data_IF_802511242728
#
_entry.id   IF_802511242728
#
_cell.length_a   1.000
_cell.length_b   1.000
_cell.length_c   1.000
_cell.angle_alpha   90.00
_cell.angle_beta   90.00
_cell.angle_gamma   90.00
#
_symmetry.space_group_name_H-M   'P 1'
#
loop_
_entity.id
_entity.type
_entity.pdbx_description
1 polymer ?
#
# COMPACT_ATOMS: atom_id res chain seq x y z
N UNK A 1 6.92 14.32 -1.20
CA UNK A 1 5.88 13.74 -1.10
C UNK A 1 5.58 12.36 0.26
N UNK A 2 4.69 12.62 0.82
CA UNK A 2 4.69 11.88 2.22
C UNK A 2 4.86 10.63 2.13
N UNK A 3 4.02 9.90 1.21
CA UNK A 3 4.91 8.62 0.87
C UNK A 3 6.43 8.19 0.86
N UNK A 4 7.76 8.99 0.53
CA UNK A 4 8.91 9.00 0.99
C UNK A 4 8.61 8.67 1.78
N UNK A 5 8.53 9.60 3.05
CA UNK A 5 8.68 9.81 4.08
C UNK A 5 8.70 8.60 4.91
N UNK A 6 7.57 8.53 4.92
CA UNK A 6 6.98 7.20 5.62
C UNK A 6 7.03 5.87 5.38
N UNK A 7 7.38 5.29 4.13
CA UNK A 7 7.93 4.00 3.84
C UNK A 7 9.40 3.96 4.20
N UNK A 8 10.18 5.08 4.24
CA UNK A 8 11.91 5.43 3.94
C UNK A 8 12.23 5.64 5.91
N UNK A 9 11.31 6.19 6.33
CA UNK A 9 11.43 6.23 8.07
C UNK A 9 11.71 4.78 8.54
N UNK A 10 11.28 3.92 8.67
CA UNK A 10 11.66 2.70 9.12
C UNK A 10 12.78 2.04 8.85
N UNK A 11 13.48 2.14 8.04
CA UNK A 11 14.73 1.88 7.33
C UNK A 11 15.63 1.46 8.72
N UNK A 12 16.65 0.00 8.82
CA UNK A 12 16.37 -0.96 8.02
C UNK A 12 15.19 -1.77 7.56
N UNK A 13 14.12 -1.85 8.35
CA UNK A 13 12.92 -2.37 8.12
C UNK A 13 12.10 -1.96 6.95
N UNK A 14 11.54 -2.93 6.69
CA UNK A 14 10.69 -2.28 5.67
C UNK A 14 9.26 -1.35 5.98
N UNK A 15 8.89 -0.21 5.71
CA UNK A 15 8.18 0.57 5.75
C UNK A 15 6.97 0.11 4.98
N UNK A 16 5.63 -0.01 5.72
CA UNK A 16 4.19 0.34 5.00
C UNK A 16 3.08 0.92 4.81
N UNK A 17 1.91 0.79 3.77
CA UNK A 17 1.29 1.14 3.70
C UNK A 17 -0.05 1.23 3.23
N UNK A 18 -1.25 1.78 3.84
CA UNK A 18 -2.31 0.96 2.97
C UNK A 18 -3.13 2.35 1.56
N UNK A 19 -3.31 1.60 0.19
CA UNK A 19 -3.67 2.70 -0.71
C UNK A 19 -4.80 2.90 -0.55
N UNK A 20 -5.47 3.97 -0.66
CA UNK A 20 -7.20 4.24 -0.20
C UNK A 20 -7.77 5.20 -1.99
N UNK A 21 -8.59 4.64 -2.31
CA UNK A 21 -8.89 5.61 -3.87
C UNK A 21 -10.18 5.23 -4.01
N UNK A 22 -10.17 5.48 -5.65
CA UNK A 22 -11.54 4.85 -6.19
C UNK A 22 -10.81 4.07 -7.34
N UNK A 23 -11.40 2.86 -7.29
CA UNK A 23 -11.33 1.52 -8.35
C UNK A 23 -11.21 1.75 -9.44
N UNK A 24 -11.14 0.98 -10.40
CA UNK A 24 -11.42 0.69 -11.49
C UNK A 24 -13.09 0.56 -12.02
N UNK A 25 -13.67 1.63 -13.06
CA UNK A 25 -14.83 1.35 -13.15
C UNK A 25 -16.03 1.97 -12.54
N UNK A 26 -15.53 2.85 -11.45
CA UNK A 26 -16.34 3.96 -10.73
C UNK A 26 -16.74 4.82 -11.91
N UNK A 27 -18.20 4.61 -10.97
CA UNK A 27 -19.54 5.26 -12.11
C UNK A 27 -18.97 7.29 -12.51
N UNK A 28 -18.20 7.56 -11.15
CA UNK A 28 -18.14 9.05 -11.61
C UNK A 28 -16.39 9.06 -12.38
N UNK A 29 -16.06 8.53 -13.10
CA UNK A 29 -14.70 8.72 -13.42
C UNK A 29 -14.87 7.68 -14.95
N UNK A 30 -15.01 8.34 -15.87
CA UNK A 30 -15.38 7.53 -17.24
C UNK A 30 -13.78 7.56 -17.73
N UNK A 31 -12.84 6.99 -16.66
CA UNK A 31 -11.62 6.16 -17.25
C UNK A 31 -11.42 5.01 -16.45
N UNK A 32 -11.20 4.14 -17.28
CA UNK A 32 -10.37 2.36 -16.67
C UNK A 32 -9.51 2.53 -15.86
N UNK A 33 -8.73 3.77 -15.09
CA UNK A 33 -7.78 4.12 -14.42
C UNK A 33 -7.97 3.95 -12.97
N UNK A 34 -7.12 2.96 -12.29
CA UNK A 34 -7.07 3.03 -10.49
C UNK A 34 -6.34 4.43 -10.05
N UNK A 35 -7.67 4.89 -9.41
CA UNK A 35 -7.09 6.27 -8.88
C UNK A 35 -6.10 6.28 -7.32
N UNK A 36 -5.16 6.40 -6.88
CA UNK A 36 -4.70 6.79 -5.29
C UNK A 36 -5.17 7.93 -4.98
N UNK A 37 -6.04 8.08 -3.83
CA UNK A 37 -6.05 9.56 -3.91
C UNK A 37 -5.24 9.51 -2.32
N UNK A 38 -4.76 9.08 -1.34
CA UNK A 38 -4.49 9.23 0.05
C UNK A 38 -3.68 7.71 0.40
N UNK A 39 -2.43 7.71 0.86
CA UNK A 39 -1.56 6.54 1.06
C UNK A 39 -1.77 6.96 2.98
N UNK A 40 -1.62 5.93 3.05
CA UNK A 40 -2.35 5.68 4.94
C UNK A 40 -1.04 4.80 5.60
N UNK A 41 0.06 5.57 6.32
CA UNK A 41 0.65 4.82 6.61
C UNK A 41 0.91 3.88 7.28
N UNK A 42 1.04 2.78 7.90
CA UNK A 42 1.02 1.84 8.50
C UNK A 42 2.25 1.24 9.61
N UNK A 43 2.23 0.80 10.84
CA UNK A 43 3.31 0.28 11.43
C UNK A 43 3.22 -1.21 10.73
N UNK A 44 4.19 -1.25 10.64
CA UNK A 44 5.15 -2.83 10.42
C UNK A 44 5.31 -3.49 11.41
N UNK A 45 4.25 -4.57 11.77
CA UNK A 45 4.41 -5.55 12.60
C UNK A 45 5.93 -6.68 13.00
N UNK A 46 5.84 -6.67 11.66
CA UNK A 46 7.19 -7.75 11.71
C UNK A 46 8.54 -7.11 11.67
N UNK A 47 8.41 -5.80 11.70
CA UNK A 47 9.52 -4.95 11.41
C UNK A 47 10.77 -4.89 12.69
N UNK A 48 10.43 -5.05 13.38
CA UNK A 48 11.44 -5.74 14.87
C UNK A 48 12.23 -7.16 14.87
N UNK A 49 11.55 -7.99 13.87
CA UNK A 49 11.99 -9.50 14.20
C UNK A 49 12.71 -10.11 12.45
N UNK A 50 11.78 -9.26 11.18
CA UNK A 50 12.63 -9.67 9.80
C UNK A 50 12.38 -8.75 9.05
N UNK A 51 14.03 -8.06 8.49
CA UNK A 51 13.69 -7.21 7.75
C UNK A 51 13.54 -6.89 6.69
N UNK A 52 13.16 -8.33 6.30
CA UNK A 52 13.16 -8.15 4.80
C UNK A 52 11.04 -8.59 4.42
N UNK A 53 10.22 -7.96 5.39
CA UNK A 53 8.82 -8.67 5.48
C UNK A 53 8.28 -6.96 5.90
N UNK A 54 7.41 -7.45 5.79
CA UNK A 54 5.71 -6.23 5.88
C UNK A 54 4.90 -7.35 6.77
N UNK A 55 4.17 -6.76 7.98
CA UNK A 55 2.85 -7.46 8.31
C UNK A 55 2.13 -6.10 8.92
N UNK A 56 1.12 -5.84 8.32
CA UNK A 56 0.18 -4.51 8.53
C UNK A 56 -0.16 -4.48 9.66
N UNK A 57 -0.38 -3.51 10.97
CA UNK A 57 -0.85 -3.46 12.45
C UNK A 57 -2.55 -4.18 11.52
N UNK A 58 -3.54 -4.43 12.17
CA UNK A 58 -4.61 -5.00 11.94
C UNK A 58 -5.76 -4.29 12.49
N UNK A 59 -5.59 -3.36 13.34
CA UNK A 59 -5.90 -2.18 13.81
C UNK A 59 -6.07 -0.84 13.08
N UNK A 60 -4.74 -0.54 12.44
CA UNK A 60 -4.43 0.39 11.08
C UNK A 60 -5.66 -0.08 10.07
N UNK A 61 -5.33 -1.66 9.79
CA UNK A 61 -6.31 -1.95 8.34
C UNK A 61 -7.31 -1.54 8.69
N UNK A 62 -8.06 -2.01 10.01
CA UNK A 62 -10.02 -1.58 10.43
C UNK A 62 -9.93 0.05 9.81
N UNK A 63 -9.23 0.76 10.85
CA UNK A 63 -9.08 1.97 10.77
C UNK A 63 -8.96 2.81 9.33
N UNK A 64 -8.36 2.07 8.29
CA UNK A 64 -8.26 2.53 7.67
C UNK A 64 -9.62 2.04 6.50
N UNK A 65 -9.98 1.02 6.56
CA UNK A 65 -11.27 0.49 5.88
C UNK A 65 -12.17 1.26 6.46
N UNK A 66 -12.71 1.53 7.50
CA UNK A 66 -13.41 2.50 8.48
C UNK A 66 -13.33 3.78 8.00
N UNK A 67 -12.31 4.86 7.71
CA UNK A 67 -12.18 6.03 7.27
C UNK A 67 -12.27 6.12 5.94
N UNK A 68 -12.04 4.82 4.92
CA UNK A 68 -12.19 4.68 3.62
C UNK A 68 -13.62 4.71 3.39
N UNK A 69 -14.74 4.13 4.17
CA UNK A 69 -15.99 3.93 3.40
C UNK A 69 -16.84 5.46 4.20
N UNK A 70 -16.02 6.10 5.21
CA UNK A 70 -16.73 6.95 5.67
C UNK A 70 -16.33 8.64 4.66
N UNK A 71 -15.87 8.53 3.99
CA UNK A 71 -15.51 9.20 2.20
C UNK A 71 -15.35 8.55 1.16
N UNK A 72 -16.54 7.66 0.99
CA UNK A 72 -16.71 7.28 -0.30
C UNK A 72 -15.59 6.78 -1.11
N UNK A 73 -14.44 6.02 -0.20
CA UNK A 73 -13.16 5.64 -0.75
C UNK A 73 -13.03 3.51 -0.37
N UNK A 74 -12.63 3.41 -1.42
CA UNK A 74 -12.10 1.60 -0.76
C UNK A 74 -10.43 1.66 -0.84
N UNK A 75 -10.34 0.76 -0.08
CA UNK A 75 -8.56 0.41 0.06
C UNK A 75 -8.49 -0.31 -1.18
N UNK A 76 -7.45 -0.10 -1.86
CA UNK A 76 -6.92 -0.50 -3.42
C UNK A 76 -5.61 -1.23 -3.48
N UNK A 77 -5.43 -1.21 -2.47
CA UNK A 77 -3.73 -2.34 -2.02
C UNK A 77 -2.52 -1.66 -0.78
N UNK A 78 -1.67 -2.08 -1.00
CA UNK A 78 -0.59 -1.44 -0.24
C UNK A 78 0.69 -0.78 -0.46
N UNK A 79 1.09 -0.47 0.08
CA UNK A 79 2.58 0.08 -0.53
C UNK A 79 3.22 -0.33 0.65
N UNK A 80 4.90 -0.55 0.09
CA UNK A 80 6.06 -1.24 0.98
C UNK A 80 7.07 -0.70 0.44
N UNK A 81 8.47 -0.45 1.16
CA UNK A 81 9.37 -0.44 1.32
C UNK A 81 10.57 -1.51 0.97
N UNK A 82 11.43 -1.53 -0.16
CA UNK A 82 12.67 -2.57 -0.37
C UNK A 82 13.95 -2.03 0.30
N UNK A 83 14.14 -1.54 1.38
CA UNK A 83 14.99 -1.03 1.99
C UNK A 83 16.51 -2.32 0.86
N UNK A 84 17.23 -1.26 -0.01
CA UNK A 84 18.62 -2.38 -0.86
C UNK A 84 18.27 -2.89 -1.76
N UNK A 85 17.24 -3.51 -1.94
CA UNK A 85 16.33 -4.34 -2.69
C UNK A 85 15.50 -3.91 -3.89
N UNK A 86 15.34 -4.71 -5.15
CA UNK A 86 14.76 -4.09 -6.21
C UNK A 86 13.09 -3.81 -6.16
N UNK A 87 12.44 -2.85 -6.53
CA UNK A 87 10.93 -2.16 -6.83
C UNK A 87 10.22 -3.81 -7.25
N UNK A 88 11.02 -4.88 -7.25
CA UNK A 88 9.61 -5.99 -8.06
C UNK A 88 9.24 -6.32 -6.82
N UNK A 89 7.83 -7.19 -6.65
CA UNK A 89 7.66 -8.10 -5.65
C UNK A 89 8.43 -9.24 -5.26
N UNK A 90 8.86 -9.40 -4.55
CA UNK A 90 9.41 -10.83 -4.09
C UNK A 90 8.78 -12.26 -3.84
N UNK A 91 8.94 -12.78 -3.59
CA UNK A 91 8.59 -14.43 -3.56
C UNK A 91 7.33 -14.02 -2.54
N UNK A 92 7.51 -13.57 -1.03
CA UNK A 92 7.36 -13.66 -0.18
C UNK A 92 5.54 -12.43 -0.47
N UNK A 93 6.04 -11.16 -0.92
CA UNK A 93 4.81 -10.22 -0.98
C UNK A 93 3.46 -11.55 -1.79
N UNK A 94 4.02 -11.86 -2.79
CA UNK A 94 2.97 -12.68 -4.16
C UNK A 94 2.18 -13.79 -3.26
N UNK A 95 3.07 -14.79 -2.22
CA UNK A 95 2.90 -15.03 -1.40
C UNK A 95 1.78 -15.08 0.12
N UNK A 96 1.86 -13.75 0.23
CA UNK A 96 0.88 -13.62 1.49
C UNK A 96 0.21 -12.27 0.76
N UNK A 97 0.31 -12.25 -0.63
CA UNK A 97 -0.97 -11.63 -0.71
C UNK A 97 -2.68 -12.60 -0.77
N UNK A 98 -3.35 -11.48 0.73
CA UNK A 98 -4.72 -12.44 0.98
C UNK A 98 -5.42 -11.74 0.05
N UNK A 99 -5.53 -10.97 -1.08
CA UNK A 99 -6.24 -10.73 -2.40
C UNK A 99 -5.86 -10.19 -3.36
N UNK A 100 -6.43 -9.74 -4.82
CA UNK A 100 -5.99 -9.20 -6.22
C UNK A 100 -6.24 -7.86 -5.33
N UNK A 101 -5.39 -6.83 -5.81
CA UNK A 101 -5.21 -5.29 -5.38
C UNK A 101 -3.77 -4.85 -5.91
N UNK A 102 -3.81 -3.51 -5.72
CA UNK A 102 -2.55 -2.33 -5.98
C UNK A 102 -1.76 -2.97 -5.00
N UNK A 103 0.12 -2.81 -5.61
CA UNK A 103 1.06 -2.68 -4.85
C UNK A 103 1.56 -1.68 -5.54
N UNK A 104 2.33 -0.71 -4.49
CA UNK A 104 3.41 -0.12 -4.42
C UNK A 104 4.76 -0.62 -4.16
N UNK A 105 5.75 -0.83 -4.58
CA UNK A 105 6.77 -0.80 -4.14
C UNK A 105 8.07 0.52 -4.14
N UNK A 106 8.67 0.84 -2.75
CA UNK A 106 9.93 2.02 -3.08
C UNK A 106 11.13 1.19 -2.81
N UNK A 107 12.02 1.26 -3.85
CA UNK A 107 13.46 0.99 -3.57
C UNK A 107 13.98 1.88 -3.35
N UNK A 108 15.87 1.40 -3.67
CA UNK A 108 16.95 2.38 -3.46
C UNK A 108 16.61 3.53 -4.27
N UNK A 109 17.36 4.83 -3.96
CA UNK A 109 17.02 6.60 -4.97
C UNK A 109 16.09 6.47 -5.36
N UNK A 110 15.09 6.44 -4.14
CA UNK A 110 13.55 6.82 -4.58
C UNK A 110 13.21 6.15 -6.02
N UNK A 111 13.63 5.09 -6.37
CA UNK A 111 12.93 4.18 -7.60
C UNK A 111 11.82 3.85 -6.83
N UNK A 112 10.08 4.29 -8.11
CA UNK A 112 8.88 3.26 -7.30
C UNK A 112 8.71 2.93 -8.09
N UNK A 113 7.78 1.56 -7.87
CA UNK A 113 6.83 0.79 -9.41
C UNK A 113 5.90 0.58 -9.10
N UNK A 114 4.75 0.24 -9.62
CA UNK A 114 3.25 -0.08 -9.22
C UNK A 114 3.06 -1.39 -10.25
N UNK A 115 2.33 -2.39 -9.41
CA UNK A 115 1.75 -3.46 -9.30
C UNK A 115 0.29 -4.00 -9.23
N UNK A 116 -0.43 -4.83 -9.96
CA UNK A 116 -1.67 -5.12 -10.14
C UNK A 116 -1.25 -7.18 -9.74
N UNK A 117 -1.38 -6.83 -7.94
CA UNK A 117 -1.39 -8.72 -7.86
C UNK A 117 -2.16 -9.27 -8.27
N UNK A 118 -2.53 -10.30 -9.03
CA UNK A 118 -3.85 -11.07 -9.15
C UNK A 118 -3.60 -12.29 -8.06
N UNK A 119 -4.65 -12.71 -7.63
CA UNK A 119 -4.80 -13.99 -6.37
C UNK A 119 -5.99 -14.64 -7.05
N UNK A 120 -5.92 -15.53 -7.65
CA UNK A 120 -6.91 -16.59 -8.24
C UNK A 120 -6.88 -17.74 -7.29
N UNK A 121 -7.71 -17.73 -7.02
CA UNK A 121 -8.05 -19.06 -5.80
C UNK A 121 -7.59 -20.56 -6.42
N UNK A 122 -7.12 -21.34 -5.42
CA UNK A 122 -7.25 -21.22 -4.28
C UNK A 122 -5.69 -20.66 -3.45
N UNK A 123 -6.02 -19.57 -2.30
CA UNK A 123 -5.66 -18.74 -1.63
C UNK A 123 -3.67 -19.03 -1.23
N UNK A 124 -3.34 -20.54 -1.96
CA UNK A 124 -1.89 -20.77 -1.92
C UNK A 124 -1.19 -21.15 -2.56
N UNK A 125 -1.88 -20.15 -3.79
CA UNK A 125 -0.80 -20.09 -5.17
C UNK A 125 -0.25 -18.54 -5.27
N UNK A 126 0.94 -18.36 -5.77
CA UNK A 126 2.35 -17.19 -6.02
C UNK A 126 0.82 -16.30 -6.79
N UNK A 127 0.44 -15.09 -6.37
CA UNK A 127 0.06 -14.33 -7.04
C UNK A 127 0.96 -13.69 -8.52
N UNK A 128 -0.03 -13.80 -9.32
CA UNK A 128 0.45 -13.46 -10.68
C UNK A 128 0.76 -11.72 -10.67
N UNK A 129 2.03 -11.30 -10.91
CA UNK A 129 2.19 -9.78 -10.95
C UNK A 129 2.27 -9.21 -12.20
N UNK A 130 1.43 -8.06 -12.22
CA UNK A 130 1.68 -7.75 -13.65
C UNK A 130 1.91 -5.89 -13.31
N UNK A 131 2.25 -5.51 -14.02
CA UNK A 131 3.18 -4.08 -14.11
C UNK A 131 2.21 -3.25 -14.82
N UNK A 132 1.83 -1.71 -13.86
CA UNK A 132 1.03 -0.93 -13.96
C UNK A 132 2.06 0.44 -14.50
N UNK A 133 1.88 0.99 -15.52
CA UNK A 133 2.15 2.41 -15.72
C UNK A 133 1.52 3.32 -14.64
N UNK A 134 2.71 4.21 -13.56
CA UNK A 134 2.58 5.16 -12.82
C UNK A 134 2.30 6.63 -13.29
N UNK A 135 0.82 7.45 -13.38
CA UNK A 135 1.31 8.82 -13.52
C UNK A 135 0.86 10.05 -12.00
N UNK A 136 1.55 10.33 -12.28
CA UNK A 136 1.67 11.54 -10.33
C UNK A 136 0.45 13.01 -10.88
N UNK A 137 -0.33 12.64 -10.54
CA UNK A 137 -1.48 13.65 -11.33
C UNK A 137 -1.17 14.82 -10.21
N UNK A 138 -0.70 15.35 -10.03
CA UNK A 138 0.01 16.47 -8.44
C UNK A 138 -0.43 15.94 -6.70
N UNK A 139 0.57 16.50 -6.38
CA UNK A 139 0.76 16.07 -4.88
C UNK A 139 -0.34 17.13 -3.70
N UNK A 140 -1.10 16.56 -3.58
CA UNK A 140 -2.23 16.90 -2.18
C UNK A 140 -1.79 16.89 -1.06
N UNK A 141 -1.19 18.19 -0.51
CA UNK A 141 -0.54 17.86 0.96
C UNK A 141 -1.68 18.16 1.61
N UNK A 142 -2.87 17.25 1.99
CA UNK A 142 -3.13 17.37 3.31
C UNK A 142 -2.42 17.36 4.53
N UNK A 143 -3.06 18.73 5.25
CA UNK A 143 -2.37 19.00 6.27
C UNK A 143 -2.93 18.58 7.62
N UNK A 144 -3.72 17.73 7.22
CA UNK A 144 -4.26 16.65 8.45
C UNK A 144 -3.96 15.36 7.68
N UNK A 145 -3.66 14.55 8.34
CA UNK A 145 -3.67 13.12 8.29
C UNK A 145 -5.01 12.65 9.12
N UNK A 146 -5.54 11.63 8.60
CA UNK A 146 -7.39 11.49 9.07
C UNK A 146 -6.99 11.64 10.70
N UNK A 147 -7.36 12.18 11.60
CA UNK A 147 -7.59 12.86 13.00
C UNK A 147 -7.04 12.01 13.58
N UNK A 148 -6.44 10.98 14.30
CA UNK A 148 -5.91 9.91 15.08
C UNK A 148 -7.23 8.94 15.53
N UNK A 149 -7.24 7.46 14.50
CA UNK A 149 -8.20 6.85 14.58
C UNK A 149 -8.24 5.80 16.12
N UNK A 150 -8.09 6.31 16.81
CA UNK A 150 -8.12 6.10 18.38
C UNK A 150 -7.50 4.88 18.19
N UNK A 151 -6.67 4.64 17.58
CA UNK A 151 -5.51 3.36 17.68
C UNK A 151 -4.42 3.86 18.54
N UNK A 152 -4.37 3.81 19.54
CA UNK A 152 -3.32 3.92 20.74
C UNK A 152 -2.05 2.84 20.22
N UNK A 153 -0.92 3.34 19.83
CA UNK A 153 0.31 2.90 20.10
C UNK A 153 0.95 2.31 21.30
N UNK A 154 0.02 1.40 21.73
CA UNK A 154 0.48 1.16 23.50
C UNK A 154 1.98 0.37 23.65
#
# INVERSE_FOLDING_TARGET
>A
MVLRQDLLAPAPAEGCALLLGQGHGSADSGSDDWRVQLIWPCRNMAGQREHDRFELDPREQIAAQRWARANALIVLGSAHSHPGASVVPSRRDRLWAGSSGLMLIMGPNDALAAWWLEVVAPHCTLAAVHPLPIRVVGETSWTSCPGDPGVRHD
#
